data_IF_063729286591
#
_entry.id   IF_063729286591
#
_cell.length_a   1.000
_cell.length_b   1.000
_cell.length_c   1.000
_cell.angle_alpha   90.00
_cell.angle_beta   90.00
_cell.angle_gamma   90.00
#
_symmetry.space_group_name_H-M   'P 1'
#
loop_
_entity.id
_entity.type
_entity.pdbx_description
1 polymer ?
#
# COMPACT_ATOMS: atom_id res chain seq x y z
N UNK A 1 -24.31 3.52 -1.53
CA UNK A 1 -23.16 2.60 -1.04
C UNK A 1 -23.24 3.12 0.73
N UNK A 2 -22.92 1.97 1.58
CA UNK A 2 -23.46 2.07 2.63
C UNK A 2 -21.79 2.06 3.09
N UNK A 3 -21.73 2.69 4.48
CA UNK A 3 -20.46 2.75 5.52
C UNK A 3 -20.40 1.47 5.90
N UNK A 4 -19.23 0.84 6.30
CA UNK A 4 -19.55 -0.63 7.17
C UNK A 4 -19.46 0.02 8.55
N UNK A 5 -19.79 -1.39 8.96
CA UNK A 5 -20.02 -0.63 10.77
C UNK A 5 -19.13 -1.01 11.28
N UNK A 6 -17.77 -2.67 10.37
CA UNK A 6 -16.88 -2.76 10.83
C UNK A 6 -15.83 -3.32 9.55
N UNK A 7 -15.15 -2.87 9.49
CA UNK A 7 -13.63 -2.71 8.67
C UNK A 7 -12.48 -2.99 9.31
N UNK A 8 -11.64 -4.37 8.11
CA UNK A 8 -10.12 -4.62 8.80
C UNK A 8 -9.51 -4.28 7.34
N UNK A 9 -8.65 -3.76 7.49
CA UNK A 9 -7.34 -3.43 6.90
C UNK A 9 -6.10 -4.32 6.88
N UNK A 10 -6.04 -4.43 5.54
CA UNK A 10 -4.89 -5.61 5.47
C UNK A 10 -3.71 -4.87 5.26
N UNK A 11 -2.50 -4.44 5.94
CA UNK A 11 -1.16 -3.89 5.74
C UNK A 11 -1.47 -2.40 6.55
N UNK A 12 -0.54 -1.96 7.14
CA UNK A 12 0.05 -0.94 8.40
C UNK A 12 0.41 -0.23 7.13
N UNK A 13 0.45 0.07 6.23
CA UNK A 13 1.34 0.73 5.48
C UNK A 13 0.39 2.37 5.29
N UNK A 14 1.31 3.34 4.77
CA UNK A 14 0.48 4.86 4.53
C UNK A 14 -0.96 4.36 3.95
N UNK A 15 -0.93 3.37 2.57
CA UNK A 15 -2.69 3.64 2.11
C UNK A 15 -3.47 2.89 3.32
N UNK A 16 -3.26 2.08 3.67
CA UNK A 16 -3.91 1.33 4.85
C UNK A 16 -4.24 2.28 5.53
N UNK A 17 -3.12 3.25 6.01
CA UNK A 17 -3.76 4.12 7.57
C UNK A 17 -4.93 5.27 6.90
N UNK A 18 -4.09 5.61 5.46
CA UNK A 18 -5.20 6.72 5.24
C UNK A 18 -6.50 6.74 4.89
N UNK A 19 -6.45 5.37 4.04
CA UNK A 19 -8.01 4.97 4.22
C UNK A 19 -8.83 4.63 5.56
N UNK A 20 -8.22 4.28 5.99
CA UNK A 20 -8.88 3.94 7.50
C UNK A 20 -8.72 5.66 8.25
N UNK A 21 -8.19 6.37 7.76
CA UNK A 21 -8.64 7.94 8.85
C UNK A 21 -9.83 8.05 7.79
N UNK A 22 -9.97 8.11 6.72
CA UNK A 22 -11.27 8.22 5.90
C UNK A 22 -12.41 7.48 6.50
N UNK A 23 -12.52 6.44 6.45
CA UNK A 23 -13.52 5.64 6.68
C UNK A 23 -13.94 5.86 8.22
N UNK A 24 -12.68 5.74 9.02
CA UNK A 24 -13.41 6.09 10.83
C UNK A 24 -13.73 7.53 10.81
N UNK A 25 -13.56 8.54 9.61
CA UNK A 25 -14.34 10.01 10.05
C UNK A 25 -15.74 9.23 9.53
N UNK A 26 -15.81 7.98 8.87
CA UNK A 26 -17.61 8.46 8.44
C UNK A 26 -17.74 7.45 9.04
N UNK A 27 -17.47 6.74 10.37
CA UNK A 27 -17.84 6.03 11.28
C UNK A 27 -17.87 4.49 11.42
N UNK A 28 -16.95 4.56 10.68
CA UNK A 28 -16.40 3.06 10.77
C UNK A 28 -15.57 2.41 11.89
N UNK A 29 -16.39 1.26 12.51
CA UNK A 29 -15.09 0.94 13.51
C UNK A 29 -13.89 -0.05 12.93
N UNK A 30 -12.71 0.65 12.98
CA UNK A 30 -11.78 -0.42 12.28
C UNK A 30 -10.75 -1.15 13.01
N UNK A 31 -10.59 -2.42 12.55
CA UNK A 31 -9.19 -3.16 12.74
C UNK A 31 -7.85 -3.21 11.15
N UNK A 32 -6.69 -3.22 12.00
CA UNK A 32 -5.55 -3.04 11.37
C UNK A 32 -5.20 -4.30 11.26
N UNK A 33 -4.33 -5.07 10.22
CA UNK A 33 -3.69 -6.10 10.89
C UNK A 33 -2.38 -5.83 9.71
N UNK A 34 -1.17 -6.20 10.59
CA UNK A 34 0.25 -5.91 10.40
C UNK A 34 1.28 -7.16 10.33
N UNK A 35 1.82 -7.37 9.48
CA UNK A 35 2.74 -8.99 9.48
C UNK A 35 3.94 -8.57 9.81
N UNK A 36 4.29 -6.99 10.01
CA UNK A 36 5.84 -6.76 10.74
C UNK A 36 4.89 -6.43 11.98
N UNK A 37 6.42 -5.92 12.57
CA UNK A 37 6.69 -5.72 14.29
C UNK A 37 5.65 -3.92 14.77
N UNK A 38 6.08 -3.24 13.47
CA UNK A 38 5.34 -1.74 13.68
C UNK A 38 4.43 -1.42 12.68
N UNK A 39 3.86 -0.84 12.52
CA UNK A 39 3.29 0.37 11.10
C UNK A 39 4.48 1.13 10.41
N UNK A 40 4.04 1.33 9.14
CA UNK A 40 4.60 2.20 8.35
C UNK A 40 5.78 2.30 7.87
N UNK A 41 6.34 0.92 7.78
CA UNK A 41 7.98 0.63 7.64
C UNK A 41 8.33 1.22 6.40
N UNK A 42 9.86 1.60 7.36
CA UNK A 42 10.62 2.20 5.97
C UNK A 42 10.28 4.09 6.51
N UNK A 43 8.91 4.34 7.38
CA UNK A 43 9.03 5.98 7.89
C UNK A 43 9.85 5.87 10.00
N UNK A 44 10.79 7.36 9.94
CA UNK A 44 10.97 7.03 11.30
C UNK A 44 10.40 6.62 12.41
N UNK A 45 10.61 5.82 13.52
CA UNK A 45 10.22 5.24 14.62
C UNK A 45 9.36 6.16 15.75
N UNK A 46 10.08 7.43 15.50
CA UNK A 46 9.54 8.54 16.55
C UNK A 46 8.05 9.43 16.02
N UNK A 47 8.56 9.71 14.50
CA UNK A 47 7.02 9.88 13.92
C UNK A 47 6.28 9.34 13.79
N UNK A 48 6.17 7.67 13.48
CA UNK A 48 5.47 6.81 14.09
C UNK A 48 4.55 6.37 15.32
N UNK A 49 5.94 6.78 16.30
CA UNK A 49 4.67 6.78 17.34
C UNK A 49 3.97 7.77 17.86
N UNK A 50 3.91 8.98 17.17
CA UNK A 50 3.21 10.62 17.42
C UNK A 50 2.13 10.23 16.65
N UNK A 51 2.17 9.53 15.20
CA UNK A 51 1.47 9.80 14.58
C UNK A 51 0.33 8.01 15.08
N UNK A 52 1.21 7.27 15.79
CA UNK A 52 -0.17 6.43 16.73
C UNK A 52 -1.11 6.68 17.65
N UNK A 53 0.01 7.68 18.49
CA UNK A 53 -0.97 8.36 19.50
C UNK A 53 -1.83 9.54 19.43
N UNK A 54 -1.79 9.90 18.50
CA UNK A 54 -2.83 10.81 17.57
C UNK A 54 -3.95 10.27 17.15
N UNK A 55 -3.61 9.15 16.56
CA UNK A 55 -5.01 8.45 15.78
C UNK A 55 -4.95 6.89 16.25
N UNK A 56 -4.80 6.94 17.92
CA UNK A 56 -5.42 5.63 18.09
C UNK A 56 -6.72 5.42 18.54
N UNK A 57 -7.29 6.60 18.76
CA UNK A 57 -8.98 6.39 18.62
C UNK A 57 -9.70 6.27 17.83
N UNK A 58 -9.34 5.43 16.17
CA UNK A 58 -9.73 5.37 15.40
C UNK A 58 -9.56 4.18 15.00
N UNK A 59 -8.98 3.49 15.78
CA UNK A 59 -9.03 1.72 15.82
C UNK A 59 -8.71 1.27 17.28
N UNK A 60 -9.81 0.16 16.79
CA UNK A 60 -10.50 -0.89 18.10
C UNK A 60 -9.21 -1.62 18.23
N UNK A 61 -8.84 -2.12 17.03
CA UNK A 61 -7.21 -3.04 17.28
C UNK A 61 -6.27 -2.91 16.44
N UNK A 62 -5.21 -2.79 16.67
CA UNK A 62 -3.62 -2.92 15.76
C UNK A 62 -3.08 -4.02 16.09
N UNK A 63 -3.86 -4.93 15.01
CA UNK A 63 -2.84 -6.57 15.34
C UNK A 63 -1.11 -6.57 14.31
N UNK A 64 0.05 -6.24 15.18
CA UNK A 64 0.68 -6.63 14.70
C UNK A 64 1.41 -8.08 14.80
N UNK A 65 2.94 -8.11 14.21
CA UNK A 65 3.26 -9.72 13.78
C UNK A 65 2.07 -10.42 13.55
N UNK A 66 1.11 -10.34 13.11
CA UNK A 66 0.06 -11.02 12.37
C UNK A 66 -0.33 -11.20 11.06
N UNK A 67 -0.60 -11.98 10.50
CA UNK A 67 -0.83 -12.35 9.43
C UNK A 67 -2.70 -12.82 8.68
N UNK A 68 -3.11 -13.11 7.68
CA UNK A 68 -4.03 -12.92 7.53
C UNK A 68 -3.89 -14.40 6.47
N UNK A 69 -4.42 -15.69 7.30
CA UNK A 69 -4.09 -16.60 6.93
C UNK A 69 -5.86 -17.54 5.54
N UNK A 70 -6.70 -16.71 5.39
CA UNK A 70 -7.96 -16.55 5.36
C UNK A 70 -8.81 -15.70 5.41
N UNK A 71 -9.98 -15.54 4.02
CA UNK A 71 -11.13 -14.64 4.25
C UNK A 71 -11.97 -15.30 3.66
N UNK A 72 -13.52 -15.56 4.02
CA UNK A 72 -14.50 -16.32 3.57
C UNK A 72 -15.28 -15.27 3.89
N UNK A 73 -16.39 -15.22 2.18
CA UNK A 73 -17.38 -14.72 2.78
C UNK A 73 -18.63 -15.26 3.19
N UNK A 74 -19.59 -15.18 4.10
CA UNK A 74 -20.85 -15.44 4.66
C UNK A 74 -21.85 -15.03 4.91
N UNK A 75 -23.22 -15.52 4.63
CA UNK A 75 -24.35 -14.35 4.79
C UNK A 75 -24.33 -13.49 6.05
N UNK A 76 -23.27 -13.50 6.76
CA UNK A 76 -23.61 -12.63 7.88
C UNK A 76 -22.22 -11.18 7.94
N UNK A 77 -21.22 -11.61 6.93
CA UNK A 77 -20.08 -10.73 6.40
C UNK A 77 -19.06 -11.81 6.22
N UNK A 78 -17.48 -11.03 6.13
CA UNK A 78 -15.98 -11.33 6.00
C UNK A 78 -15.79 -12.52 7.32
N UNK A 79 -15.50 -13.57 7.08
CA UNK A 79 -15.27 -14.44 8.20
C UNK A 79 -13.43 -13.95 7.95
N UNK A 80 -12.53 -13.57 9.22
CA UNK A 80 -11.56 -13.53 8.57
C UNK A 80 -10.13 -14.40 9.44
N UNK A 81 -9.71 -15.00 9.37
CA UNK A 81 -8.77 -16.25 10.43
C UNK A 81 -7.21 -15.37 10.26
N UNK A 82 -6.51 -15.51 11.20
CA UNK A 82 -5.06 -14.95 11.68
C UNK A 82 -3.99 -16.19 12.02
N UNK A 83 -2.96 -15.56 11.50
CA UNK A 83 -1.99 -16.57 12.27
C UNK A 83 -1.00 -15.95 12.90
N UNK A 84 -0.05 -16.49 13.66
CA UNK A 84 1.14 -15.26 13.86
C UNK A 84 2.35 -15.28 12.49
N UNK A 85 2.62 -14.02 12.83
CA UNK A 85 3.61 -13.52 11.83
C UNK A 85 5.34 -14.70 11.79
N UNK A 86 5.82 -14.84 13.44
CA UNK A 86 6.80 -15.61 13.88
C UNK A 86 6.15 -16.71 14.18
N UNK A 87 7.16 -17.64 14.71
CA UNK A 87 7.31 -19.03 15.28
C UNK A 87 6.83 -18.74 16.71
N UNK A 88 5.85 -19.61 17.47
CA UNK A 88 6.15 -19.68 18.86
C UNK A 88 4.82 -18.41 19.27
N UNK A 89 4.70 -17.29 18.71
CA UNK A 89 3.76 -16.16 18.58
C UNK A 89 2.21 -16.53 18.70
N UNK A 90 1.46 -15.56 19.01
CA UNK A 90 0.14 -15.74 19.53
C UNK A 90 -1.11 -15.33 17.99
N UNK A 91 -1.67 -15.54 17.53
CA UNK A 91 -2.56 -14.73 16.86
C UNK A 91 -3.83 -14.40 16.89
N UNK A 92 -4.95 -13.17 17.15
CA UNK A 92 -6.31 -13.47 17.11
C UNK A 92 -6.95 -14.87 16.63
N UNK A 93 -8.34 -14.80 17.65
CA UNK A 93 -9.16 -15.68 16.82
C UNK A 93 -10.19 -15.24 15.30
N UNK A 94 -10.49 -15.97 15.17
CA UNK A 94 -11.47 -15.36 13.41
C UNK A 94 -12.33 -14.45 14.03
N UNK A 95 -12.30 -13.19 12.77
CA UNK A 95 -13.43 -12.64 13.18
C UNK A 95 -14.34 -11.83 12.21
N UNK A 96 -15.40 -11.52 12.36
CA UNK A 96 -16.09 -10.95 11.40
C UNK A 96 -16.25 -9.34 11.65
N UNK A 97 -16.22 -9.42 9.32
CA UNK A 97 -16.38 -7.54 9.56
C UNK A 97 -17.42 -7.59 8.28
N UNK A 98 -17.87 -6.47 8.04
CA UNK A 98 -18.95 -5.82 6.78
C UNK A 98 -17.59 -6.06 5.71
N UNK A 99 -16.46 -5.30 5.80
CA UNK A 99 -15.49 -5.29 4.68
C UNK A 99 -13.96 -5.33 5.06
N UNK A 100 -13.56 -5.63 3.96
CA UNK A 100 -11.78 -5.99 4.19
C UNK A 100 -11.33 -5.48 3.20
N UNK A 101 -10.26 -3.95 3.48
CA UNK A 101 -9.28 -3.28 2.45
C UNK A 101 -8.26 -4.34 2.36
N UNK A 102 -7.77 -4.67 1.51
CA UNK A 102 -6.45 -5.15 0.86
C UNK A 102 -5.20 -3.89 0.69
N UNK A 103 -4.42 -3.71 1.50
CA UNK A 103 -3.59 -3.11 1.32
C UNK A 103 -1.75 -3.06 1.22
N UNK A 104 -1.44 -4.32 1.38
CA UNK A 104 -0.69 -5.08 1.62
C UNK A 104 0.52 -5.22 0.49
N UNK A 105 0.39 -3.85 -0.42
CA UNK A 105 2.06 -3.12 -1.32
C UNK A 105 1.70 -3.04 -2.76
N UNK A 106 2.32 -3.02 -3.10
CA UNK A 106 2.05 -2.12 -4.87
C UNK A 106 3.26 -2.97 -5.81
N UNK A 107 3.23 -3.69 -7.47
CA UNK A 107 3.94 -3.67 -8.10
C UNK A 107 3.63 -3.13 -8.98
N UNK A 108 4.92 -2.94 -9.80
CA UNK A 108 5.05 -1.80 -11.29
C UNK A 108 4.55 -2.81 -11.95
N UNK A 109 3.84 -2.59 -13.30
CA UNK A 109 2.93 -2.64 -14.31
C UNK A 109 4.08 -2.71 -15.66
N UNK A 110 5.09 -2.58 -15.72
CA UNK A 110 6.28 -2.39 -16.66
C UNK A 110 5.61 -3.70 -17.66
N UNK A 111 5.78 -5.13 -17.13
CA UNK A 111 5.21 -6.03 -18.11
C UNK A 111 4.16 -6.30 -18.48
N UNK A 112 2.88 -5.01 -18.06
CA UNK A 112 2.02 -5.55 -18.45
C UNK A 112 1.49 -4.72 -19.73
N UNK A 113 2.11 -3.62 -20.59
CA UNK A 113 1.78 -2.71 -21.52
C UNK A 113 2.75 -3.19 -23.10
N UNK A 114 3.26 -4.05 -23.14
CA UNK A 114 4.15 -4.84 -24.15
C UNK A 114 5.36 -4.27 -24.53
N UNK A 115 5.93 -3.02 -23.23
CA UNK A 115 7.16 -2.27 -23.15
C UNK A 115 8.52 -2.62 -24.37
N UNK A 116 8.46 -3.89 -24.28
CA UNK A 116 9.16 -4.19 -24.95
C UNK A 116 9.31 -4.15 -26.67
N UNK A 117 7.87 -3.67 -27.13
CA UNK A 117 7.59 -3.44 -28.50
C UNK A 117 8.24 -2.72 -28.78
N UNK A 118 8.15 -1.40 -27.90
CA UNK A 118 9.19 -0.08 -28.23
C UNK A 118 10.78 -0.05 -28.22
N UNK A 119 10.62 -1.04 -27.95
CA UNK A 119 12.38 -1.96 -27.34
C UNK A 119 13.18 -1.05 -25.78
N UNK A 120 11.51 -0.75 -24.73
CA UNK A 120 11.88 -0.21 -23.76
C UNK A 120 12.46 -1.23 -22.57
N UNK A 121 13.48 -1.46 -22.05
CA UNK A 121 13.98 -2.52 -21.17
C UNK A 121 12.59 -2.18 -20.01
N UNK A 122 12.70 -3.25 -19.54
CA UNK A 122 11.87 -3.54 -18.50
C UNK A 122 12.34 -4.81 -17.47
N UNK A 123 12.60 -4.42 -16.29
CA UNK A 123 13.19 -5.21 -14.93
C UNK A 123 12.53 -6.15 -14.59
N UNK A 124 13.05 -7.40 -14.08
CA UNK A 124 12.05 -8.41 -13.34
C UNK A 124 10.99 -8.67 -12.41
N UNK A 125 11.11 -7.02 -11.90
CA UNK A 125 10.08 -6.87 -11.01
C UNK A 125 9.49 -5.85 -11.53
N UNK A 126 9.09 -5.46 -13.02
CA UNK A 126 8.51 -4.61 -13.42
C UNK A 126 8.99 -3.13 -13.76
N UNK A 127 9.54 -2.75 -13.59
CA UNK A 127 10.33 -1.65 -12.78
C UNK A 127 11.12 -0.98 -14.53
N UNK A 128 11.10 0.07 -15.19
CA UNK A 128 11.39 0.55 -15.88
C UNK A 128 12.60 1.64 -15.76
N UNK A 129 13.92 1.23 -15.79
CA UNK A 129 15.25 2.65 -15.39
C UNK A 129 14.85 3.58 -16.06
N UNK A 130 15.35 4.85 -15.41
CA UNK A 130 15.48 5.80 -15.93
C UNK A 130 17.05 6.36 -15.56
N UNK A 131 17.56 7.50 -16.42
CA UNK A 131 18.04 8.32 -16.07
C UNK A 131 17.78 9.79 -14.96
N UNK A 132 18.77 10.90 -14.92
CA UNK A 132 18.29 11.62 -14.03
C UNK A 132 17.46 12.94 -14.62
N UNK A 133 16.99 12.77 -15.74
CA UNK A 133 16.00 13.00 -16.67
C UNK A 133 14.78 12.49 -17.70
N UNK A 134 14.52 11.23 -16.86
CA UNK A 134 13.32 10.64 -17.08
C UNK A 134 13.62 9.74 -18.02
N UNK A 135 14.13 9.61 -19.09
CA UNK A 135 14.73 8.97 -20.11
C UNK A 135 15.17 7.36 -20.12
N UNK A 136 14.19 6.63 -20.78
CA UNK A 136 14.55 4.86 -20.71
C UNK A 136 15.47 4.98 -21.42
N UNK A 137 15.88 3.45 -21.80
CA UNK A 137 16.49 3.17 -22.47
C UNK A 137 16.88 3.20 -24.18
N UNK A 138 15.26 4.28 -24.31
CA UNK A 138 15.21 4.55 -25.61
C UNK A 138 15.26 6.20 -25.63
N UNK A 139 15.95 6.52 -25.98
CA UNK A 139 16.22 8.34 -25.88
C UNK A 139 15.01 9.24 -25.83
N UNK A 140 14.11 8.57 -26.85
CA UNK A 140 12.62 9.53 -27.18
C UNK A 140 11.68 9.15 -26.46
N UNK A 141 11.97 7.73 -25.58
CA UNK A 141 10.59 7.71 -24.90
C UNK A 141 10.96 7.90 -23.19
N UNK A 142 10.57 8.23 -22.49
CA UNK A 142 10.21 8.89 -21.01
C UNK A 142 9.40 7.87 -20.03
N UNK A 143 9.63 7.77 -18.41
CA UNK A 143 8.70 7.06 -17.59
C UNK A 143 9.18 8.02 -16.46
N UNK A 144 7.67 8.13 -15.73
CA UNK A 144 7.95 8.78 -14.76
C UNK A 144 6.39 7.74 -13.67
N UNK A 145 6.72 8.07 -12.60
CA UNK A 145 5.71 7.55 -11.65
C UNK A 145 6.19 6.12 -10.68
N UNK A 146 5.16 5.60 -10.15
CA UNK A 146 5.50 4.14 -9.39
C UNK A 146 6.39 3.67 -10.12
N UNK A 147 5.97 3.53 -11.61
CA UNK A 147 7.08 2.51 -12.80
C UNK A 147 8.16 2.74 -12.81
N UNK A 148 9.02 3.82 -12.05
CA UNK A 148 10.32 4.34 -12.26
C UNK A 148 10.86 3.76 -10.71
N UNK A 149 10.59 4.29 -9.97
CA UNK A 149 10.91 3.34 -8.66
C UNK A 149 10.28 3.94 -7.52
N UNK A 150 10.81 3.94 -6.25
CA UNK A 150 10.27 3.98 -4.92
C UNK A 150 11.00 5.90 -4.66
N UNK A 151 9.77 6.80 -3.96
CA UNK A 151 8.51 5.98 -3.35
C UNK A 151 7.60 6.01 -4.25
N UNK A 152 6.77 5.04 -4.01
CA UNK A 152 5.23 5.13 -5.22
C UNK A 152 4.17 6.07 -4.71
N UNK A 153 4.84 7.58 -4.90
CA UNK A 153 3.34 8.50 -4.50
C UNK A 153 3.25 9.65 -5.93
N UNK A 154 2.01 9.81 -6.08
CA UNK A 154 1.52 10.64 -6.92
C UNK A 154 2.43 12.20 -6.97
N UNK A 155 2.74 12.47 -6.32
CA UNK A 155 3.14 13.56 -6.28
C UNK A 155 4.58 13.88 -7.04
N UNK A 156 5.53 13.06 -6.63
CA UNK A 156 6.62 12.59 -6.85
C UNK A 156 6.59 12.16 -8.29
N UNK A 157 5.33 11.83 -8.88
CA UNK A 157 5.30 11.57 -10.66
C UNK A 157 5.26 12.75 -10.94
N UNK A 158 4.18 13.87 -10.17
CA UNK A 158 4.01 15.25 -10.69
C UNK A 158 5.35 16.36 -10.94
N UNK A 159 6.28 15.73 -10.08
CA UNK A 159 7.59 16.34 -10.13
C UNK A 159 8.39 15.73 -11.07
N UNK A 160 8.66 14.62 -11.30
CA UNK A 160 9.16 13.90 -12.57
C UNK A 160 8.37 13.90 -14.02
N UNK A 161 6.95 14.51 -14.09
CA UNK A 161 6.69 15.20 -15.20
C UNK A 161 6.97 16.19 -15.93
N UNK A 162 7.19 16.89 -14.94
CA UNK A 162 7.72 18.47 -15.20
C UNK A 162 9.53 18.59 -15.09
N UNK A 163 10.33 17.27 -15.12
CA UNK A 163 11.32 16.83 -15.62
C UNK A 163 11.63 16.51 -16.58
N UNK A 164 10.66 15.57 -17.03
CA UNK A 164 10.31 15.06 -18.40
C UNK A 164 10.01 15.88 -19.64
N UNK A 165 8.85 16.81 -19.34
CA UNK A 165 8.69 17.53 -20.01
C UNK A 165 9.38 18.79 -20.28
N UNK A 166 10.37 19.36 -19.56
CA UNK A 166 11.27 20.74 -19.52
C UNK A 166 12.56 19.66 -20.76
N UNK A 167 12.78 18.48 -20.73
CA UNK A 167 14.03 17.78 -21.15
C UNK A 167 13.26 17.68 -22.71
N UNK A 168 12.13 17.50 -22.62
CA UNK A 168 11.27 17.20 -24.40
C UNK A 168 11.14 18.29 -24.94
N UNK A 169 10.94 20.22 -24.03
CA UNK A 169 10.65 21.09 -24.45
C UNK A 169 12.07 21.46 -25.17
N UNK A 170 13.46 21.00 -24.32
CA UNK A 170 14.58 21.61 -25.23
C UNK A 170 15.51 22.88 -23.84
#
# INVERSE_FOLDING_TARGET
KEVPKRMLILGGGIIGLEMGTVYSTLGARLDVVEMMDGLMQGADRDLVKVWQKMNAHRFDNIMLNTKTVGAKATAKGIEVTFAAAQEGGTAPAPQMYDLVLQAVGRSPNGKKFAAEKAGVSVTDRGFINVDIQMRTNMPHIFAIGDIVGQPMLAHKAVHEAHVAAEVIAG
#
